data_IF_351058176223
#
_entry.id   IF_351058176223
#
_cell.length_a   1.000
_cell.length_b   1.000
_cell.length_c   1.000
_cell.angle_alpha   90.00
_cell.angle_beta   90.00
_cell.angle_gamma   90.00
#
_symmetry.space_group_name_H-M   'P 1'
#
loop_
_entity.id
_entity.type
_entity.pdbx_description
1 polymer ?
#
# COMPACT_ATOMS: atom_id res chain seq x y z
N UNK A 1 0.28 -10.61 -21.74
CA UNK A 1 0.53 -11.01 -20.32
C UNK A 1 -0.08 -10.71 -19.32
N UNK A 2 -0.25 -11.83 -18.06
CA UNK A 2 -1.48 -11.75 -17.27
C UNK A 2 -1.47 -11.02 -16.15
N UNK A 3 -2.61 -10.42 -15.98
CA UNK A 3 -2.70 -9.32 -15.18
C UNK A 3 -2.52 -9.88 -13.43
N UNK A 4 -2.16 -9.03 -12.89
CA UNK A 4 -2.00 -9.21 -11.14
C UNK A 4 -3.45 -9.19 -11.10
N UNK A 5 -4.22 -10.15 -9.98
CA UNK A 5 -5.57 -9.76 -9.82
C UNK A 5 -5.50 -9.79 -7.96
N UNK A 6 -6.19 -8.60 -7.27
CA UNK A 6 -6.30 -8.54 -6.09
C UNK A 6 -7.73 -8.79 -5.43
N UNK A 7 -7.94 -10.17 -5.20
CA UNK A 7 -9.35 -10.23 -4.67
C UNK A 7 -9.54 -9.04 -3.06
N UNK A 8 -10.60 -8.39 -3.39
CA UNK A 8 -11.06 -7.79 -2.26
C UNK A 8 -11.46 -8.24 -1.41
N UNK A 9 -12.51 -9.40 -0.82
CA UNK A 9 -12.90 -9.94 -0.03
C UNK A 9 -12.00 -11.05 0.93
N UNK A 10 -10.47 -10.88 0.76
CA UNK A 10 -9.42 -11.55 1.20
C UNK A 10 -8.35 -10.74 0.93
N UNK A 11 -8.65 -9.47 1.02
CA UNK A 11 -8.03 -7.85 1.22
C UNK A 11 -6.07 -8.66 1.70
N UNK A 12 -6.33 -8.62 2.91
CA UNK A 12 -4.73 -9.01 3.31
C UNK A 12 -4.48 -9.96 2.91
N UNK A 13 -4.79 -11.12 2.49
CA UNK A 13 -3.87 -12.55 1.84
C UNK A 13 -3.65 -12.26 0.49
N UNK A 14 -4.17 -11.29 -0.33
CA UNK A 14 -4.19 -10.61 -1.87
C UNK A 14 -2.89 -9.81 -1.57
N UNK A 15 -2.66 -8.97 -0.57
CA UNK A 15 -1.74 -8.43 -0.48
C UNK A 15 -0.23 -9.14 -0.30
N UNK A 16 -0.13 -10.32 0.83
CA UNK A 16 0.89 -10.96 1.26
C UNK A 16 0.95 -11.82 -0.06
N UNK A 17 0.09 -12.03 -1.46
CA UNK A 17 0.71 -12.48 -2.43
C UNK A 17 1.00 -11.65 -3.28
N UNK A 18 0.66 -11.01 -3.63
CA UNK A 18 1.29 -9.80 -4.88
C UNK A 18 2.52 -9.46 -3.53
N UNK A 19 2.63 -9.59 -2.70
CA UNK A 19 4.16 -9.36 -1.50
C UNK A 19 5.45 -10.48 -2.15
N UNK A 20 4.51 -11.85 -2.41
CA UNK A 20 5.13 -12.66 -2.44
C UNK A 20 6.08 -12.73 -4.44
N UNK A 21 5.01 -12.35 -5.00
CA UNK A 21 4.83 -12.64 -6.55
C UNK A 21 5.75 -11.81 -7.04
N UNK A 22 6.62 -10.57 -6.40
CA UNK A 22 6.76 -9.44 -7.59
C UNK A 22 7.91 -8.85 -6.36
N UNK A 23 8.86 -8.37 -7.44
CA UNK A 23 10.04 -7.62 -7.03
C UNK A 23 9.78 -6.28 -6.41
N UNK A 24 11.14 -6.00 -5.84
CA UNK A 24 10.94 -4.84 -5.13
C UNK A 24 12.22 -3.62 -5.44
N UNK A 25 11.70 -2.72 -5.98
CA UNK A 25 13.08 -1.74 -6.39
C UNK A 25 12.83 -0.60 -5.40
N UNK A 26 13.39 -0.24 -4.04
CA UNK A 26 13.48 0.85 -3.21
C UNK A 26 14.01 2.23 -3.60
N UNK A 27 13.32 3.04 -3.78
CA UNK A 27 13.60 4.41 -5.04
C UNK A 27 14.56 5.18 -3.59
N UNK A 28 13.48 5.80 -2.80
CA UNK A 28 13.85 6.01 -1.17
C UNK A 28 13.16 5.89 -0.01
N UNK A 29 14.52 6.18 0.51
CA UNK A 29 13.84 5.89 2.25
C UNK A 29 14.40 7.22 3.39
N UNK A 30 13.28 8.28 4.04
CA UNK A 30 14.01 8.64 5.36
C UNK A 30 12.86 9.17 5.95
N UNK A 31 13.71 9.17 7.41
CA UNK A 31 12.59 9.63 8.52
C UNK A 31 12.57 11.06 8.35
N UNK A 32 11.18 12.38 8.06
CA UNK A 32 11.07 13.19 8.04
C UNK A 32 9.71 13.79 8.09
N UNK A 33 9.61 14.83 8.59
CA UNK A 33 8.24 15.29 8.96
C UNK A 33 7.58 15.41 7.43
N UNK A 34 6.09 14.29 8.12
CA UNK A 34 5.53 14.42 7.49
C UNK A 34 4.11 15.06 6.87
N UNK A 35 4.12 15.81 5.77
CA UNK A 35 2.92 16.47 5.33
C UNK A 35 1.81 16.28 6.29
N UNK A 36 0.97 17.43 6.10
CA UNK A 36 -0.07 17.32 7.42
C UNK A 36 -1.25 16.60 7.08
N UNK A 37 -2.02 16.45 6.24
CA UNK A 37 -2.97 15.07 5.63
C UNK A 37 -2.34 13.72 6.33
N UNK A 38 -1.07 13.43 6.06
CA UNK A 38 -0.58 12.37 6.65
C UNK A 38 -0.83 11.91 8.01
N UNK A 39 0.11 13.48 8.41
CA UNK A 39 0.20 13.86 10.11
C UNK A 39 -1.06 13.24 10.70
N UNK A 40 -2.24 14.17 10.23
CA UNK A 40 -3.53 13.77 11.11
C UNK A 40 -3.99 12.55 10.58
N UNK A 41 -3.62 11.64 9.32
CA UNK A 41 -3.97 10.27 9.01
C UNK A 41 -3.50 9.67 10.41
N UNK A 42 -2.35 9.44 10.04
CA UNK A 42 -1.61 8.90 11.05
C UNK A 42 -1.81 9.03 13.01
N UNK A 43 -2.14 10.06 13.01
CA UNK A 43 -2.60 10.71 14.94
C UNK A 43 -1.49 11.12 14.90
N UNK A 44 -0.61 11.76 14.37
CA UNK A 44 0.84 12.05 14.63
C UNK A 44 0.68 13.33 15.30
N UNK A 45 1.40 13.94 16.21
CA UNK A 45 1.42 14.96 17.22
C UNK A 45 2.71 16.27 16.31
N UNK A 46 2.49 17.55 16.35
CA UNK A 46 3.20 18.44 16.05
C UNK A 46 4.58 18.58 16.17
N UNK A 47 5.65 18.10 15.34
CA UNK A 47 7.09 17.89 15.48
C UNK A 47 7.66 16.01 15.38
N UNK A 48 6.32 15.42 15.51
CA UNK A 48 6.96 14.11 14.88
C UNK A 48 6.80 13.60 13.45
N UNK A 49 8.03 12.94 13.49
CA UNK A 49 8.54 12.31 12.25
C UNK A 49 8.09 11.19 11.88
N UNK A 50 7.87 10.65 10.85
CA UNK A 50 7.62 9.55 10.10
C UNK A 50 8.55 9.15 9.23
N UNK A 51 8.79 7.53 9.15
CA UNK A 51 9.35 7.19 8.26
C UNK A 51 8.60 6.95 6.70
N UNK A 52 9.10 7.64 5.73
CA UNK A 52 8.52 7.69 4.31
C UNK A 52 9.54 6.74 3.26
N UNK A 53 8.83 5.75 2.82
CA UNK A 53 9.18 4.81 1.74
C UNK A 53 8.95 4.83 0.30
N UNK A 54 9.59 5.27 -0.77
CA UNK A 54 8.86 5.35 -2.37
C UNK A 54 9.37 4.03 -2.94
N UNK A 55 8.60 2.82 -3.27
CA UNK A 55 9.08 1.64 -4.06
C UNK A 55 8.22 1.94 -5.43
N UNK A 56 9.42 1.30 -6.10
CA UNK A 56 8.26 0.47 -7.58
C UNK A 56 8.32 -0.82 -7.41
N UNK A 57 7.38 -1.24 -7.59
CA UNK A 57 7.00 -2.79 -7.90
C UNK A 57 6.82 -3.57 -9.37
N UNK A 58 7.85 -4.67 -9.61
CA UNK A 58 7.98 -4.88 -10.97
C UNK A 58 7.28 -6.64 -10.75
N UNK A 59 6.61 -7.41 -11.53
CA UNK A 59 6.31 -8.48 -11.99
C UNK A 59 6.48 -8.78 -13.18
N UNK A 60 7.20 -9.92 -13.86
CA UNK A 60 7.99 -10.35 -14.88
C UNK A 60 8.51 -9.70 -15.42
N UNK A 61 9.55 -8.56 -14.84
CA UNK A 61 10.37 -7.89 -15.45
C UNK A 61 9.55 -6.14 -15.39
N UNK A 62 8.68 -6.02 -15.80
CA UNK A 62 7.77 -5.09 -15.90
C UNK A 62 7.58 -4.28 -14.70
N UNK A 63 7.20 -2.47 -14.29
CA UNK A 63 6.81 -2.24 -13.54
C UNK A 63 5.27 -1.94 -13.49
N UNK A 64 4.87 -2.33 -12.42
CA UNK A 64 3.27 -2.10 -12.47
C UNK A 64 2.89 -1.58 -11.61
N UNK A 65 3.69 -0.98 -10.16
CA UNK A 65 3.19 -0.26 -9.34
C UNK A 65 4.01 0.86 -8.71
N UNK A 66 3.53 1.89 -8.27
CA UNK A 66 4.32 2.44 -7.23
C UNK A 66 3.84 3.52 -6.38
N UNK A 67 4.53 3.27 -5.07
CA UNK A 67 4.17 2.78 -3.86
C UNK A 67 4.60 4.29 -3.21
N UNK A 68 4.41 5.45 -2.17
CA UNK A 68 4.86 5.84 -1.58
C UNK A 68 4.02 5.93 -0.37
N UNK A 69 4.49 5.94 0.71
CA UNK A 69 4.25 4.95 1.89
C UNK A 69 5.06 5.56 3.47
N UNK A 70 3.76 5.91 4.40
CA UNK A 70 4.51 6.56 5.95
C UNK A 70 4.18 5.82 7.05
N UNK A 71 5.16 5.18 7.59
CA UNK A 71 4.62 4.41 8.88
C UNK A 71 5.42 5.50 10.01
N UNK A 72 4.90 5.46 11.16
CA UNK A 72 5.58 5.67 12.46
C UNK A 72 6.44 4.94 12.15
N UNK A 73 7.58 5.58 13.63
CA UNK A 73 8.65 4.75 13.58
C UNK A 73 8.60 3.26 14.21
N UNK A 74 9.07 2.10 13.74
CA UNK A 74 8.93 1.36 14.50
C UNK A 74 9.88 0.37 15.09
N UNK A 75 11.35 1.28 15.17
CA UNK A 75 12.57 0.46 15.41
C UNK A 75 13.42 -0.11 13.97
N UNK A 76 14.44 -0.48 14.36
CA UNK A 76 15.38 -1.31 13.88
C UNK A 76 15.34 -1.71 12.40
N UNK A 77 14.26 -2.62 12.36
CA UNK A 77 13.68 -3.57 11.91
C UNK A 77 13.16 -3.32 10.51
N UNK A 78 12.19 -1.93 11.28
CA UNK A 78 11.73 -1.01 9.78
C UNK A 78 12.44 -0.28 9.37
N UNK A 79 13.91 -0.96 8.32
CA UNK A 79 14.83 0.51 7.27
C UNK A 79 14.50 0.12 6.19
N UNK A 80 15.11 0.98 5.53
CA UNK A 80 15.46 0.53 4.10
C UNK A 80 16.05 -0.43 3.74
N UNK A 81 16.97 -0.80 4.34
CA UNK A 81 17.69 -2.38 3.50
C UNK A 81 16.50 -3.08 3.89
N UNK A 82 15.85 -3.32 5.06
CA UNK A 82 14.73 -4.60 5.17
C UNK A 82 13.83 -4.21 3.99
N UNK A 83 13.34 -2.76 3.85
CA UNK A 83 12.44 -2.67 2.81
C UNK A 83 12.80 -2.46 1.22
N UNK A 84 13.59 -3.32 1.02
CA UNK A 84 14.27 -3.72 -0.24
C UNK A 84 13.64 -4.92 -0.87
N UNK A 85 13.99 -6.09 0.73
CA UNK A 85 13.92 -7.32 0.17
C UNK A 85 12.82 -8.29 0.76
N UNK A 86 11.59 -7.24 1.57
CA UNK A 86 10.58 -7.58 2.17
C UNK A 86 8.91 -6.66 2.06
N UNK A 87 8.20 -7.38 1.54
CA UNK A 87 7.03 -6.71 1.78
C UNK A 87 6.97 -5.80 3.60
N UNK A 88 6.20 -4.62 2.93
CA UNK A 88 5.43 -4.52 4.81
C UNK A 88 4.85 -5.21 5.80
N UNK A 89 3.97 -5.67 4.94
CA UNK A 89 3.09 -6.76 5.75
C UNK A 89 4.19 -7.90 6.62
N UNK A 90 5.12 -8.25 5.96
CA UNK A 90 5.84 -9.04 6.40
C UNK A 90 6.39 -8.86 7.46
N UNK A 91 7.58 -7.38 7.47
CA UNK A 91 7.83 -6.67 8.33
C UNK A 91 6.59 -6.14 9.63
N UNK A 92 5.75 -6.30 9.14
CA UNK A 92 4.79 -5.64 10.57
C UNK A 92 4.91 -6.99 11.44
N UNK A 93 4.32 -8.24 10.47
CA UNK A 93 4.52 -9.72 11.18
C UNK A 93 5.55 -9.89 11.94
N UNK A 94 6.93 -9.69 11.50
CA UNK A 94 8.36 -9.64 11.98
C UNK A 94 8.16 -9.09 13.19
N UNK A 95 7.80 -8.02 13.84
CA UNK A 95 7.80 -6.74 14.48
C UNK A 95 6.41 -7.13 15.53
N UNK A 96 5.82 -8.19 15.76
CA UNK A 96 5.01 -8.51 16.30
C UNK A 96 4.00 -7.31 16.04
N UNK A 97 4.03 -6.97 14.91
CA UNK A 97 2.53 -5.83 14.80
C UNK A 97 1.30 -6.61 14.35
N UNK A 98 0.86 -6.80 15.45
CA UNK A 98 -0.78 -7.70 15.00
C UNK A 98 -1.78 -6.36 14.38
N UNK A 99 -1.65 -6.56 13.23
CA UNK A 99 -2.86 -5.09 12.27
C UNK A 99 -4.32 -5.87 12.34
N UNK A 100 -5.04 -5.23 12.99
CA UNK A 100 -6.28 -5.16 13.50
C UNK A 100 -7.39 -4.88 12.11
N UNK A 101 -7.30 -3.67 11.76
CA UNK A 101 -8.48 -3.10 10.71
C UNK A 101 -7.30 -2.21 9.30
N UNK A 102 -8.09 -2.42 8.79
CA UNK A 102 -7.46 -1.41 7.13
C UNK A 102 -8.73 -0.94 6.26
N UNK A 103 -8.72 0.59 6.05
CA UNK A 103 -9.54 1.27 5.84
C UNK A 103 -8.73 1.37 4.40
N UNK A 104 -9.65 1.42 3.26
CA UNK A 104 -9.12 1.38 1.80
C UNK A 104 -9.77 1.90 0.85
N UNK A 105 -9.59 3.36 -0.12
CA UNK A 105 -9.92 3.86 -0.75
C UNK A 105 -9.38 3.75 -2.28
N UNK A 106 -10.30 3.04 -3.39
CA UNK A 106 -9.90 3.30 -4.44
C UNK A 106 -10.71 4.25 -5.28
N UNK A 107 -9.77 5.00 -6.47
CA UNK A 107 -9.61 6.13 -7.18
C UNK A 107 -8.70 5.78 -8.67
N UNK A 108 -8.89 6.92 -9.20
CA UNK A 108 -8.07 6.91 -10.56
C UNK A 108 -6.91 8.52 -10.35
N UNK A 109 -6.02 8.37 -10.97
CA UNK A 109 -5.02 9.66 -11.06
C UNK A 109 -4.41 9.50 -12.88
N UNK A 110 -4.49 10.47 -12.95
CA UNK A 110 -3.49 10.64 -14.56
C UNK A 110 -1.77 10.84 -13.78
N UNK A 111 -0.93 9.67 -14.54
CA UNK A 111 0.34 9.92 -14.41
C UNK A 111 0.98 11.33 -14.66
N UNK A 112 1.85 11.79 -13.69
CA UNK A 112 2.79 12.75 -14.05
C UNK A 112 3.78 12.27 -14.53
N UNK A 113 5.04 13.37 -15.15
CA UNK A 113 6.29 12.86 -15.61
C UNK A 113 6.99 12.11 -14.62
N UNK A 114 7.23 12.06 -13.39
CA UNK A 114 8.01 11.27 -12.19
C UNK A 114 7.13 9.71 -12.33
N UNK A 115 5.82 9.44 -11.62
CA UNK A 115 5.52 8.51 -11.93
C UNK A 115 5.30 7.73 -13.29
N UNK A 116 4.77 8.46 -14.25
CA UNK A 116 5.33 7.63 -15.70
C UNK A 116 6.24 7.03 -16.07
N UNK A 117 7.91 7.66 -15.95
CA UNK A 117 9.14 7.65 -15.78
C UNK A 117 8.91 6.34 -15.07
N UNK A 118 9.00 6.24 -13.60
CA UNK A 118 9.14 5.33 -13.00
C UNK A 118 8.29 3.96 -13.02
N UNK A 119 7.06 3.95 -13.94
CA UNK A 119 6.41 2.70 -14.19
C UNK A 119 6.41 2.61 -15.86
N UNK A 120 7.05 3.32 -16.31
CA UNK A 120 7.29 3.02 -17.81
C UNK A 120 6.16 3.02 -18.75
N UNK A 121 5.13 4.80 -18.49
CA UNK A 121 3.99 4.86 -19.24
C UNK A 121 4.23 6.16 -19.81
N UNK A 122 3.42 6.77 -20.86
CA UNK A 122 3.11 7.84 -20.90
C UNK A 122 2.72 8.88 -20.15
N UNK A 123 2.96 9.91 -19.80
CA UNK A 123 2.63 11.12 -19.03
C UNK A 123 0.79 11.22 -19.40
N UNK A 124 0.30 11.12 -18.73
CA UNK A 124 -1.51 11.76 -18.36
C UNK A 124 -2.15 9.81 -18.42
N UNK A 125 -1.08 8.86 -18.14
CA UNK A 125 -1.73 7.80 -18.31
C UNK A 125 -2.86 7.20 -17.30
N UNK A 126 -4.07 6.53 -17.36
CA UNK A 126 -4.51 6.44 -16.39
C UNK A 126 -4.05 5.65 -15.35
N UNK A 127 -4.28 5.42 -13.93
CA UNK A 127 -3.40 5.07 -12.80
C UNK A 127 -4.70 5.07 -11.67
N UNK A 128 -4.85 3.51 -11.64
CA UNK A 128 -5.19 3.14 -10.04
C UNK A 128 -4.94 3.74 -9.63
N UNK A 129 -5.21 4.47 -8.50
CA UNK A 129 -5.05 5.05 -7.24
C UNK A 129 -5.43 4.05 -5.64
N UNK A 130 -5.09 3.77 -5.02
CA UNK A 130 -4.95 3.20 -4.14
C UNK A 130 -4.49 3.98 -2.70
N UNK A 131 -5.49 4.31 -2.11
CA UNK A 131 -4.81 5.43 -0.75
C UNK A 131 -4.95 4.13 0.84
N UNK A 132 -4.49 3.72 1.31
CA UNK A 132 -4.79 2.62 2.74
C UNK A 132 -3.96 3.38 3.98
N UNK A 133 -4.92 3.34 4.92
CA UNK A 133 -4.40 3.36 6.20
C UNK A 133 -4.57 1.91 7.03
N UNK A 134 -3.82 1.62 7.79
CA UNK A 134 -3.16 0.42 9.14
C UNK A 134 -3.68 0.53 10.30
N UNK A 135 -4.12 0.11 11.27
CA UNK A 135 -4.16 -0.05 12.57
C UNK A 135 -3.97 -0.88 13.17
N UNK A 136 -3.22 -0.76 14.80
CA UNK A 136 -2.93 -1.80 15.52
C UNK A 136 -4.32 -2.05 16.31
N UNK A 137 -4.59 -3.33 17.08
CA UNK A 137 -5.54 -3.77 17.75
C UNK A 137 -6.03 -2.78 19.13
N UNK A 138 -5.50 -1.83 18.78
CA UNK A 138 -6.06 -0.67 20.03
C UNK A 138 -6.29 0.80 18.75
N UNK A 139 -7.07 0.45 17.13
CA UNK A 139 -7.30 1.32 16.49
C UNK A 139 -6.42 2.69 16.44
N UNK A 140 -5.21 2.74 16.39
CA UNK A 140 -4.12 3.45 16.20
C UNK A 140 -3.75 3.19 14.78
N UNK A 141 -3.94 4.32 13.99
CA UNK A 141 -3.00 4.17 13.11
C UNK A 141 -1.44 4.39 13.18
N UNK A 142 -0.93 3.27 11.94
CA UNK A 142 0.71 3.26 11.91
C UNK A 142 0.95 3.35 10.96
N UNK A 143 0.12 2.78 9.80
CA UNK A 143 0.58 3.03 8.25
C UNK A 143 -0.32 3.79 7.45
N UNK A 144 0.23 4.35 6.00
CA UNK A 144 -0.53 5.02 5.56
C UNK A 144 0.46 5.09 4.12
N UNK A 145 -0.40 4.06 2.96
CA UNK A 145 -0.11 4.09 1.64
C UNK A 145 -0.91 4.70 0.39
N UNK A 146 -0.50 5.10 -0.43
CA UNK A 146 -0.97 6.04 -1.45
C UNK A 146 0.34 4.67 -2.48
N UNK A 147 -0.70 3.96 -3.25
CA UNK A 147 -0.02 3.12 -4.28
C UNK A 147 -0.69 3.44 -5.92
N UNK A 148 -0.05 3.29 -6.58
CA UNK A 148 -0.86 3.89 -7.86
C UNK A 148 -0.44 2.61 -8.83
N UNK A 149 -1.39 2.14 -9.35
CA UNK A 149 -1.31 0.98 -10.24
C UNK A 149 -1.58 1.15 -11.62
N UNK A 150 -0.83 0.55 -12.39
CA UNK A 150 -0.94 0.28 -14.30
C UNK A 150 -2.39 -0.79 -13.80
N UNK A 151 -3.52 -0.02 -14.72
CA UNK A 151 -4.50 -0.88 -14.75
C UNK A 151 -4.48 -1.97 -16.25
N UNK A 152 -3.53 -1.95 -17.06
CA UNK A 152 -3.04 -2.78 -17.78
C UNK A 152 -2.35 -4.23 -17.67
N UNK A 153 -1.64 -4.18 -16.22
CA UNK A 153 -1.31 -4.83 -15.18
C UNK A 153 -1.57 -6.05 -14.14
N UNK A 154 -2.54 -4.92 -13.71
CA UNK A 154 -3.17 -4.89 -12.25
C UNK A 154 -4.34 -4.43 -12.02
N UNK A 155 -5.29 -5.56 -11.29
CA UNK A 155 -6.88 -5.00 -11.22
C UNK A 155 -6.98 -5.46 -10.12
N UNK A 156 -8.17 -4.92 -8.92
CA UNK A 156 -8.91 -5.56 -8.01
C UNK A 156 -9.85 -6.01 -8.53
N UNK A 157 -10.59 -7.48 -8.29
CA UNK A 157 -11.47 -8.39 -8.16
C UNK A 157 -12.12 -8.45 -7.30
N UNK A 158 -13.65 -8.10 -7.61
CA UNK A 158 -14.51 -8.18 -6.69
C UNK A 158 -15.54 -9.24 -7.04
N UNK A 159 -15.61 -10.69 -6.37
CA UNK A 159 -16.87 -11.48 -6.22
C UNK A 159 -17.90 -11.50 -5.39
N UNK A 160 -19.42 -11.02 -5.43
CA UNK A 160 -20.25 -11.50 -4.44
C UNK A 160 -20.98 -12.23 -4.76
N UNK A 161 -21.41 -12.76 -3.99
CA UNK A 161 -22.65 -14.05 -3.96
C UNK A 161 -23.80 -13.59 -3.14
N UNK A 162 -25.05 -14.00 -3.86
CA UNK A 162 -26.27 -13.45 -2.76
C UNK A 162 -26.50 -14.15 -1.13
N UNK A 163 -25.74 -15.69 -1.57
CA UNK A 163 -25.64 -16.34 -0.72
C UNK A 163 -24.69 -15.66 0.49
N UNK A 164 -23.45 -14.71 0.27
CA UNK A 164 -23.02 -14.09 1.58
C UNK A 164 -23.42 -12.86 2.17
N UNK A 165 -24.79 -12.35 1.41
CA UNK A 165 -25.62 -11.66 2.61
C UNK A 165 -26.25 -12.21 3.67
N UNK A 166 -25.55 -12.02 5.10
CA UNK A 166 -26.61 -12.75 6.23
C UNK A 166 -26.99 -11.29 6.86
N UNK A 167 -27.80 -10.52 6.09
CA UNK A 167 -28.05 -9.04 6.68
C UNK A 167 -28.78 -9.46 8.24
N UNK A 168 -27.69 -9.59 9.25
CA UNK A 168 -28.53 -9.52 10.81
C UNK A 168 -28.97 -7.94 11.08
N UNK A 169 -29.87 -7.61 10.04
CA UNK A 169 -30.31 -6.53 10.76
C UNK A 169 -30.92 -6.25 12.59
N UNK A 170 -30.26 -5.82 12.88
CA UNK A 170 -30.72 -5.86 15.24
C UNK A 170 -32.07 -5.51 14.32
N UNK A 171 -33.00 -5.77 15.24
CA UNK A 171 -34.67 -4.58 15.40
C UNK A 171 -34.41 -3.70 16.73
#
# INVERSE_FOLDING_TARGET
AERLSAPLTSMIDSLALIGRETSIRLVDFARVLPPAQIAQALKLRPGEAADRAIRVRTSGGLPFAHYVSWTIPLGALFSGENLRHSSRLDLFRRLGIELSEVDQVISAVAADATIAAQLEVAIGTPLLCVTRITSDQRGRPFDYLTALYRPDRFQYHLHLSSRDTTVRGRR
#
